data_IF_304494217582
#
_entry.id   IF_304494217582
#
_cell.length_a   1.000
_cell.length_b   1.000
_cell.length_c   1.000
_cell.angle_alpha   90.00
_cell.angle_beta   90.00
_cell.angle_gamma   90.00
#
_symmetry.space_group_name_H-M   'P 1'
#
loop_
_entity.id
_entity.type
_entity.pdbx_description
1 polymer ?
#
# COMPACT_ATOMS: atom_id res chain seq x y z
N UNK A 1 3.81 7.94 10.27
CA UNK A 1 4.86 7.71 8.70
C UNK A 1 5.48 6.17 9.36
N UNK A 2 5.21 5.90 10.62
CA UNK A 2 5.57 4.12 11.08
C UNK A 2 4.41 3.63 10.21
N UNK A 3 3.48 3.73 10.38
CA UNK A 3 2.04 2.69 10.01
C UNK A 3 2.14 2.59 8.47
N UNK A 4 2.63 3.09 8.32
CA UNK A 4 2.78 2.90 6.05
C UNK A 4 4.30 1.80 6.36
N UNK A 5 4.81 2.34 6.68
CA UNK A 5 6.54 1.07 7.11
C UNK A 5 5.50 -0.37 7.35
N UNK A 6 5.11 -0.19 8.58
CA UNK A 6 4.95 -1.18 8.89
C UNK A 6 3.81 -1.87 8.34
N UNK A 7 2.65 -1.57 7.58
CA UNK A 7 2.05 -2.04 6.40
C UNK A 7 2.79 -2.84 5.39
N UNK A 8 4.26 -1.74 4.78
CA UNK A 8 4.76 -2.67 4.12
C UNK A 8 6.02 -3.86 3.90
N UNK A 9 6.96 -3.77 5.37
CA UNK A 9 7.03 -4.18 6.05
C UNK A 9 6.32 -6.16 6.08
N UNK A 10 4.90 -5.97 6.58
CA UNK A 10 4.48 -6.87 6.92
C UNK A 10 4.02 -7.44 5.44
N UNK A 11 3.51 -6.82 4.38
CA UNK A 11 3.67 -7.21 2.98
C UNK A 11 4.26 -8.03 2.36
N UNK A 12 5.53 -7.28 2.44
CA UNK A 12 6.78 -7.87 1.91
C UNK A 12 7.75 -8.38 2.55
N UNK A 13 7.32 -9.03 3.70
CA UNK A 13 8.86 -9.19 5.06
C UNK A 13 9.65 -8.77 4.87
N UNK A 14 10.41 -7.59 4.23
CA UNK A 14 11.60 -6.89 4.27
C UNK A 14 11.50 -6.10 4.83
N UNK A 15 12.39 -5.68 5.11
CA UNK A 15 13.21 -4.33 6.16
C UNK A 15 13.10 -3.28 5.30
N UNK A 16 12.26 -1.83 5.24
CA UNK A 16 12.09 -0.90 4.52
C UNK A 16 12.39 0.38 5.22
N UNK A 17 13.28 1.09 4.75
CA UNK A 17 13.42 2.65 5.55
C UNK A 17 12.01 3.29 5.00
N UNK A 18 11.50 4.54 6.08
CA UNK A 18 10.41 5.52 6.13
C UNK A 18 10.18 6.00 5.38
N UNK A 19 11.32 6.52 4.15
CA UNK A 19 11.06 7.84 3.02
C UNK A 19 10.81 6.70 1.54
N UNK A 20 11.80 5.27 1.49
CA UNK A 20 10.84 4.38 0.82
C UNK A 20 9.78 3.55 0.89
N UNK A 21 9.16 3.60 2.22
CA UNK A 21 7.88 2.94 2.41
C UNK A 21 6.58 4.44 1.71
N UNK A 22 7.31 5.55 2.15
CA UNK A 22 6.05 6.79 1.62
C UNK A 22 6.20 6.73 -0.10
N UNK A 23 7.18 6.53 -0.81
CA UNK A 23 7.42 6.84 -1.93
C UNK A 23 6.57 5.10 -2.74
N UNK A 24 6.62 4.30 -1.80
CA UNK A 24 5.81 3.53 -2.53
C UNK A 24 4.25 3.74 -2.43
N UNK A 25 3.86 4.09 -1.13
CA UNK A 25 2.82 4.60 -0.95
C UNK A 25 2.04 5.56 -1.95
N UNK A 26 2.82 6.47 -2.64
CA UNK A 26 2.63 7.50 -3.17
C UNK A 26 2.37 7.14 -4.84
N UNK A 27 3.25 6.33 -5.06
CA UNK A 27 3.50 5.53 -6.46
C UNK A 27 1.68 4.43 -6.72
N UNK A 28 1.83 3.69 -5.84
CA UNK A 28 0.62 3.02 -5.81
C UNK A 28 -0.78 3.44 -5.37
N UNK A 29 -0.38 4.42 -5.10
CA UNK A 29 -1.74 5.49 -5.00
C UNK A 29 -2.23 6.17 -6.46
N UNK A 30 -0.99 6.83 -7.27
CA UNK A 30 -1.12 7.44 -8.65
C UNK A 30 -1.09 6.00 -9.47
N UNK A 31 -0.83 4.75 -9.00
CA UNK A 31 -1.10 3.99 -10.48
C UNK A 31 -2.43 3.37 -10.10
N UNK A 32 -3.20 3.53 -8.82
CA UNK A 32 -4.63 3.24 -9.34
C UNK A 32 -5.28 4.45 -9.55
N UNK A 33 -4.64 5.30 -9.34
CA UNK A 33 -5.75 6.64 -9.48
C UNK A 33 -6.00 7.06 -10.69
N UNK A 34 -4.22 6.83 -11.62
CA UNK A 34 -4.31 6.72 -13.39
C UNK A 34 -4.93 5.24 -14.34
N UNK A 35 -4.60 4.19 -13.50
CA UNK A 35 -4.00 2.89 -14.55
C UNK A 35 -5.32 1.90 -13.59
N UNK A 36 -5.84 2.34 -12.68
CA UNK A 36 -7.35 1.39 -12.23
C UNK A 36 -7.66 1.52 -11.40
N UNK A 37 -8.83 2.52 -11.56
CA UNK A 37 -9.91 3.29 -10.72
C UNK A 37 -10.74 2.70 -10.40
N UNK A 38 -11.21 1.73 -10.72
CA UNK A 38 -11.86 0.21 -9.89
C UNK A 38 -11.07 0.00 -8.65
N UNK A 39 -9.96 -0.32 -8.48
CA UNK A 39 -9.33 -0.56 -7.28
C UNK A 39 -9.00 0.22 -6.42
N UNK A 40 -9.23 1.72 -6.91
CA UNK A 40 -9.12 3.15 -6.27
C UNK A 40 -10.06 3.06 -5.65
N UNK A 41 -11.60 2.87 -6.19
CA UNK A 41 -13.12 2.75 -5.54
C UNK A 41 -13.23 2.09 -4.24
N UNK A 42 -12.15 0.44 -4.57
CA UNK A 42 -12.45 -0.29 -3.31
C UNK A 42 -11.54 -0.27 -2.64
N UNK A 43 -11.17 0.74 -2.74
CA UNK A 43 -9.92 1.18 -1.74
C UNK A 43 -10.67 2.54 -0.89
N UNK A 44 -11.11 3.52 -1.63
CA UNK A 44 -11.95 4.08 -0.71
C UNK A 44 -13.22 3.24 0.12
N UNK A 45 -13.74 2.54 -0.66
CA UNK A 45 -14.84 2.01 -0.17
C UNK A 45 -14.64 0.98 1.19
N UNK A 46 -13.36 0.16 1.28
CA UNK A 46 -12.56 -0.28 2.55
C UNK A 46 -12.36 0.64 3.18
N UNK A 47 -12.22 2.05 3.19
CA UNK A 47 -11.59 2.69 4.08
C UNK A 47 -13.04 3.66 4.80
N UNK A 48 -14.00 3.43 4.36
CA UNK A 48 -14.84 4.02 4.97
C UNK A 48 -15.60 2.84 5.35
N UNK A 49 -15.04 1.37 5.71
CA UNK A 49 -16.01 0.60 6.18
C UNK A 49 -14.97 0.38 7.83
N UNK A 50 -13.62 1.17 7.74
CA UNK A 50 -13.00 1.35 8.61
C UNK A 50 -13.88 1.52 10.15
N UNK A 51 -13.91 0.77 11.40
CA UNK A 51 -14.02 1.05 12.53
C UNK A 51 -13.30 2.40 13.36
N UNK A 52 -14.35 3.04 14.68
CA UNK A 52 -13.88 4.26 15.19
C UNK A 52 -12.40 3.84 15.38
N UNK A 53 -11.83 2.69 16.11
CA UNK A 53 -10.46 2.21 16.54
C UNK A 53 -9.64 2.41 15.52
N UNK A 54 -9.79 1.68 14.38
CA UNK A 54 -8.70 1.09 13.30
C UNK A 54 -8.84 2.22 12.36
N UNK A 55 -9.62 3.67 12.53
CA UNK A 55 -9.31 5.15 12.21
C UNK A 55 -8.12 5.24 12.96
N UNK A 56 -7.74 5.45 13.81
CA UNK A 56 -6.59 5.53 14.38
C UNK A 56 -5.24 5.42 13.71
N UNK A 57 -5.41 4.09 13.03
CA UNK A 57 -4.76 3.60 12.28
C UNK A 57 -4.99 2.96 10.59
N UNK A 58 -5.59 4.13 10.45
CA UNK A 58 -6.19 4.24 8.86
C UNK A 58 -5.02 4.02 8.19
N UNK A 59 -3.98 4.59 7.94
CA UNK A 59 -3.19 4.82 6.82
C UNK A 59 -2.59 3.41 6.71
N UNK A 60 -2.44 3.00 7.78
CA UNK A 60 -1.91 1.53 8.10
C UNK A 60 -2.41 0.26 7.21
N UNK A 61 -3.82 0.60 7.67
CA UNK A 61 -4.85 -0.50 6.94
C UNK A 61 -5.24 -0.54 5.03
N UNK A 62 -5.50 0.92 5.03
CA UNK A 62 -5.53 1.71 4.38
C UNK A 62 -4.52 1.02 2.90
N UNK A 63 -2.89 1.41 3.44
CA UNK A 63 -1.98 0.83 2.63
C UNK A 63 -1.37 -0.52 2.31
N UNK A 64 -2.02 -1.12 3.20
CA UNK A 64 -2.16 -2.08 2.96
C UNK A 64 -3.18 -3.12 2.35
N UNK A 65 -4.30 -2.55 2.47
CA UNK A 65 -5.42 -2.94 1.49
C UNK A 65 -4.84 -2.78 -0.08
N UNK A 66 -4.59 -1.32 -0.24
CA UNK A 66 -3.83 -1.06 -1.81
C UNK A 66 -2.78 -1.72 -2.32
N UNK A 67 -1.65 -2.40 -1.27
CA UNK A 67 -0.74 -3.54 -1.67
C UNK A 67 -1.42 -4.57 -1.80
N UNK A 68 -2.10 -5.15 -1.45
CA UNK A 68 -2.87 -6.56 -1.56
C UNK A 68 -3.69 -6.62 -2.83
N UNK A 69 -4.29 -5.67 -3.06
CA UNK A 69 -4.86 -5.04 -4.34
C UNK A 69 -4.08 -5.14 -5.23
N UNK A 70 -3.22 -4.13 -5.54
CA UNK A 70 -2.03 -4.41 -6.64
C UNK A 70 -1.41 -5.91 -6.72
N UNK A 71 -1.11 -6.03 -5.75
CA UNK A 71 0.08 -7.60 -5.65
C UNK A 71 -1.07 -8.97 -6.00
N UNK A 72 -2.72 -8.99 -5.97
CA UNK A 72 -3.13 -9.83 -6.54
C UNK A 72 -3.51 -9.50 -8.05
N UNK A 73 -3.88 -8.15 -8.32
CA UNK A 73 -4.70 -7.71 -9.54
C UNK A 73 -3.37 -7.63 -10.79
N UNK A 74 -2.22 -6.87 -10.58
CA UNK A 74 -1.28 -6.33 -11.08
C UNK A 74 0.01 -7.00 -10.39
N UNK A 75 0.26 -7.75 -10.55
CA UNK A 75 1.77 -8.44 -9.67
C UNK A 75 2.91 -7.93 -10.49
N UNK A 76 2.99 -7.62 -11.77
CA UNK A 76 3.79 -7.12 -12.37
C UNK A 76 4.39 -5.76 -12.15
N UNK A 77 3.25 -4.83 -11.95
CA UNK A 77 3.10 -3.52 -11.66
C UNK A 77 3.50 -3.52 -10.13
N UNK A 78 3.20 -4.03 -9.12
CA UNK A 78 3.40 -4.53 -8.04
C UNK A 78 5.04 -4.33 -7.51
N UNK A 79 6.05 -5.23 -8.23
CA UNK A 79 7.67 -5.09 -8.00
C UNK A 79 8.12 -4.02 -8.40
N UNK A 80 7.07 -3.33 -9.35
CA UNK A 80 7.90 -2.01 -10.24
C UNK A 80 7.81 -0.83 -9.38
N UNK A 81 6.52 -1.03 -8.67
CA UNK A 81 5.82 0.10 -7.91
C UNK A 81 6.73 -0.09 -6.37
N UNK A 82 6.79 -0.53 -5.75
CA UNK A 82 7.41 -1.15 -4.40
C UNK A 82 8.61 -1.90 -4.58
N UNK A 83 10.43 -1.12 -5.53
CA UNK A 83 11.27 -1.75 -5.38
C UNK A 83 12.44 -1.62 -4.15
N UNK A 84 11.53 -3.42 -3.34
CA UNK A 84 12.41 -3.73 -2.01
C UNK A 84 13.35 -4.26 -2.87
N UNK A 85 14.40 -3.26 -2.36
CA UNK A 85 15.99 -3.24 -3.21
C UNK A 85 16.36 -4.79 -1.93
N UNK A 86 16.09 -5.80 -2.70
CA UNK A 86 16.98 -7.06 -1.55
C UNK A 86 18.58 -6.56 -1.68
N UNK A 87 19.59 -6.11 -0.91
CA UNK A 87 20.56 -6.28 -0.65
C UNK A 87 20.75 -7.51 -0.35
N UNK A 88 21.16 -8.18 -1.05
CA UNK A 88 21.87 -9.87 -0.88
C UNK A 88 23.03 -8.99 0.02
#
# INVERSE_FOLDING_TARGET
MENLRCALVEETGTAVKRESARKCFYKVYSYLLYQDTDSLLATLDYRESLGREERKRERYFVFRFMLRVVKSKHPKQYGRLCPIKNKA
#
